data_IF_804438693260
#
_entry.id   IF_804438693260
#
_cell.length_a   1.000
_cell.length_b   1.000
_cell.length_c   1.000
_cell.angle_alpha   90.00
_cell.angle_beta   90.00
_cell.angle_gamma   90.00
#
_symmetry.space_group_name_H-M   'P 1'
#
loop_
_entity.id
_entity.type
_entity.pdbx_description
1 polymer ?
#
# COMPACT_ATOMS: atom_id res chain seq x y z
N UNK A 1 22.08 -2.29 43.05
CA UNK A 1 21.91 -3.99 42.30
C UNK A 1 20.88 -4.44 41.85
N UNK A 2 20.13 -3.98 41.25
CA UNK A 2 18.56 -4.56 40.60
C UNK A 2 18.21 -4.40 39.44
N UNK A 3 18.82 -4.86 38.23
CA UNK A 3 19.12 -4.54 36.96
C UNK A 3 19.05 -5.70 36.12
N UNK A 4 19.26 -7.15 36.63
CA UNK A 4 19.43 -8.30 36.37
C UNK A 4 18.42 -9.62 36.40
N UNK A 5 17.22 -8.57 36.38
CA UNK A 5 15.61 -10.14 36.34
C UNK A 5 15.34 -9.81 34.90
N UNK A 6 15.97 -9.70 33.88
CA UNK A 6 15.72 -9.87 32.80
C UNK A 6 15.77 -11.10 32.24
N UNK A 7 14.51 -11.72 31.40
CA UNK A 7 14.74 -13.36 31.39
C UNK A 7 16.22 -14.05 30.99
N UNK A 8 16.29 -15.06 32.06
CA UNK A 8 17.10 -16.13 31.96
C UNK A 8 16.89 -16.99 30.54
N UNK A 9 16.19 -16.38 29.57
CA UNK A 9 16.39 -17.34 28.02
C UNK A 9 16.92 -16.76 27.06
N UNK A 10 17.29 -15.19 26.48
CA UNK A 10 18.21 -14.75 25.80
C UNK A 10 19.24 -13.52 26.30
N UNK A 11 20.28 -13.37 25.88
CA UNK A 11 21.42 -12.38 25.76
C UNK A 11 22.00 -11.59 24.67
N UNK A 12 20.84 -10.37 24.50
CA UNK A 12 20.52 -10.00 23.51
C UNK A 12 22.37 -9.10 23.52
N UNK A 13 23.25 -9.09 24.09
CA UNK A 13 24.61 -8.35 24.24
C UNK A 13 25.79 -9.43 22.90
N UNK A 14 25.23 -10.65 22.18
CA UNK A 14 25.35 -11.28 21.52
C UNK A 14 24.77 -11.02 20.13
N UNK A 15 23.95 -10.74 20.36
CA UNK A 15 23.47 -10.49 18.87
C UNK A 15 23.86 -9.60 17.71
N UNK A 16 23.91 -9.55 16.32
CA UNK A 16 24.98 -8.73 15.95
C UNK A 16 23.93 -7.34 15.64
N UNK A 17 24.91 -6.25 15.61
CA UNK A 17 24.34 -4.94 15.31
C UNK A 17 24.33 -4.07 13.80
N UNK A 18 23.62 -4.65 12.96
CA UNK A 18 23.69 -3.96 12.04
C UNK A 18 22.89 -2.59 12.05
N UNK A 19 23.23 -2.10 10.73
CA UNK A 19 22.41 -0.51 10.35
C UNK A 19 21.49 -1.65 9.17
N UNK A 20 19.93 -1.47 9.10
CA UNK A 20 19.07 -1.95 8.65
C UNK A 20 18.48 -0.84 7.76
N UNK A 21 18.08 -0.79 6.88
CA UNK A 21 17.34 0.47 5.77
C UNK A 21 16.13 -0.45 5.35
N UNK A 22 14.73 -0.39 5.81
CA UNK A 22 13.74 -0.33 5.01
C UNK A 22 13.42 0.57 4.12
N UNK A 23 12.93 0.18 2.72
CA UNK A 23 11.85 0.94 2.06
C UNK A 23 11.09 0.34 1.47
N UNK A 24 10.02 0.90 1.10
CA UNK A 24 8.42 0.78 0.67
C UNK A 24 8.16 2.33 -0.50
N UNK A 25 8.12 1.18 -1.62
CA UNK A 25 7.44 2.06 -2.66
C UNK A 25 6.58 2.61 -2.87
N UNK A 26 5.82 3.59 -2.26
CA UNK A 26 4.61 4.10 -1.87
C UNK A 26 3.65 3.96 -3.52
N UNK A 27 2.61 3.29 -3.33
CA UNK A 27 1.54 3.57 -4.28
C UNK A 27 2.18 2.14 -5.12
N UNK A 28 3.05 1.34 -5.37
CA UNK A 28 3.92 0.66 -6.63
C UNK A 28 3.13 0.50 -8.05
N UNK A 29 2.07 -0.51 -7.69
CA UNK A 29 1.46 -0.77 -9.03
C UNK A 29 1.28 0.03 -9.62
N UNK A 30 0.37 1.66 -9.11
CA UNK A 30 -0.25 2.62 -9.63
C UNK A 30 0.99 3.40 -9.93
N UNK A 31 1.52 3.55 -9.29
CA UNK A 31 3.14 4.09 -10.32
C UNK A 31 3.52 3.56 -11.06
N UNK A 32 3.81 2.43 -11.52
CA UNK A 32 4.03 1.49 -12.75
C UNK A 32 2.97 1.68 -13.89
N UNK A 33 1.98 1.58 -13.60
CA UNK A 33 0.70 1.91 -14.63
C UNK A 33 0.77 3.22 -15.42
N UNK A 34 1.05 4.42 -14.29
CA UNK A 34 0.99 5.56 -14.89
C UNK A 34 1.85 5.36 -15.89
N UNK A 35 3.80 5.30 -15.36
CA UNK A 35 4.72 5.40 -16.01
C UNK A 35 4.43 4.58 -17.53
N UNK A 36 3.80 3.67 -17.70
CA UNK A 36 3.40 2.66 -18.62
C UNK A 36 2.73 3.25 -19.77
N UNK A 37 2.01 4.12 -19.02
CA UNK A 37 1.04 5.22 -19.82
C UNK A 37 1.51 6.29 -20.25
N UNK A 38 2.87 6.86 -19.98
CA UNK A 38 3.20 7.98 -19.98
C UNK A 38 2.48 9.42 -19.24
N UNK A 39 1.67 9.06 -18.20
CA UNK A 39 1.18 9.54 -17.35
C UNK A 39 2.42 9.54 -15.84
N UNK A 40 1.81 10.80 -15.28
CA UNK A 40 2.96 11.31 -14.06
C UNK A 40 2.14 10.88 -13.06
N UNK A 41 2.72 9.86 -11.99
CA UNK A 41 2.30 9.03 -10.87
C UNK A 41 1.70 9.81 -9.63
N UNK A 42 2.37 11.19 -9.67
CA UNK A 42 2.14 12.18 -8.11
C UNK A 42 0.85 12.88 -8.81
N UNK A 43 0.24 13.71 -10.11
CA UNK A 43 -0.68 13.91 -10.17
C UNK A 43 -1.86 13.12 -10.83
N UNK A 44 -1.63 12.37 -11.50
CA UNK A 44 -2.86 11.17 -12.27
C UNK A 44 -3.56 10.61 -10.84
N UNK A 45 -4.65 10.68 -11.45
CA UNK A 45 -5.85 9.63 -10.36
C UNK A 45 -5.96 8.69 -11.10
N UNK A 46 -5.69 7.52 -10.36
CA UNK A 46 -5.12 6.29 -10.92
C UNK A 46 -5.30 4.57 -10.11
N UNK A 47 -6.46 3.99 -10.21
CA UNK A 47 -6.13 3.21 -9.54
C UNK A 47 -6.28 1.56 -9.70
N UNK A 48 -5.37 0.51 -9.80
CA UNK A 48 -5.14 -0.61 -10.09
C UNK A 48 -5.81 -1.78 -9.39
N UNK A 49 -6.84 -2.56 -10.10
CA UNK A 49 -8.25 -3.30 -9.25
C UNK A 49 -7.57 -4.72 -9.77
N UNK A 50 -8.48 -5.40 -8.67
CA UNK A 50 -8.40 -6.87 -9.49
C UNK A 50 -9.18 -7.22 -10.00
N UNK A 51 -9.53 -7.93 -11.27
CA UNK A 51 -10.73 -8.25 -12.47
C UNK A 51 -10.82 -10.06 -12.01
N UNK A 52 -11.40 -10.37 -11.31
CA UNK A 52 -11.59 -11.63 -10.73
C UNK A 52 -13.49 -11.44 -11.15
N UNK A 53 -13.66 -12.57 -11.80
CA UNK A 53 -15.42 -12.86 -12.35
C UNK A 53 -16.22 -12.83 -11.24
N UNK A 54 -15.85 -13.45 -9.94
CA UNK A 54 -16.53 -13.42 -8.80
C UNK A 54 -16.12 -12.35 -7.55
N UNK A 55 -15.08 -11.41 -7.75
CA UNK A 55 -15.06 -10.49 -6.96
C UNK A 55 -15.13 -9.56 -7.21
N UNK A 56 -15.72 -8.68 -6.20
CA UNK A 56 -16.19 -7.07 -6.49
C UNK A 56 -15.00 -6.37 -6.20
N UNK A 57 -13.81 -6.34 -7.11
CA UNK A 57 -13.05 -5.48 -7.79
C UNK A 57 -11.98 -5.08 -6.32
N UNK A 58 -11.32 -6.27 -5.75
CA UNK A 58 -9.95 -5.90 -4.90
C UNK A 58 -9.35 -4.37 -5.54
N UNK A 59 -8.91 -3.67 -4.41
CA UNK A 59 -8.15 -2.30 -5.19
C UNK A 59 -6.70 -2.85 -4.41
N UNK A 60 -5.48 -2.81 -5.94
CA UNK A 60 -4.42 -3.84 -5.24
C UNK A 60 -3.19 -2.20 -4.91
N UNK A 61 -3.65 -1.13 -5.77
CA UNK A 61 -3.01 -0.28 -5.38
C UNK A 61 -3.95 1.15 -6.07
N UNK A 62 -3.64 2.35 -5.41
CA UNK A 62 -4.02 4.15 -6.12
C UNK A 62 -3.26 4.85 -5.37
N UNK A 63 -3.20 6.08 -6.76
CA UNK A 63 -2.03 7.04 -6.85
C UNK A 63 -2.43 7.71 -5.71
N UNK A 64 -1.51 8.77 -4.92
CA UNK A 64 -1.77 9.86 -4.01
C UNK A 64 -3.37 10.70 -4.70
N UNK A 65 -3.14 11.11 -5.94
CA UNK A 65 -4.50 11.86 -6.53
C UNK A 65 -5.96 11.38 -6.28
N UNK A 66 -5.93 10.06 -6.61
CA UNK A 66 -6.80 8.98 -6.55
C UNK A 66 -7.36 8.62 -4.97
N UNK A 67 -7.02 8.75 -3.98
CA UNK A 67 -6.84 8.84 -2.69
C UNK A 67 -7.22 10.19 -1.88
N UNK A 68 -6.84 10.89 -2.59
CA UNK A 68 -6.96 12.39 -2.03
C UNK A 68 -8.90 12.51 -2.38
N UNK A 69 -8.95 12.10 -4.26
CA UNK A 69 -10.31 12.54 -4.24
C UNK A 69 -11.05 12.09 -3.81
N UNK A 70 -11.42 10.73 -3.45
CA UNK A 70 -12.28 9.95 -3.54
C UNK A 70 -12.16 9.75 -1.41
N UNK A 71 -11.28 10.15 -1.01
CA UNK A 71 -10.94 9.81 0.49
C UNK A 71 -10.90 8.63 0.87
N UNK A 72 -10.18 7.89 0.02
CA UNK A 72 -10.09 5.70 0.12
C UNK A 72 -8.84 5.95 1.29
N UNK A 73 -8.69 4.84 1.82
CA UNK A 73 -7.64 4.37 2.39
C UNK A 73 -6.84 3.16 1.59
N UNK A 74 -6.01 2.59 2.16
CA UNK A 74 -5.01 1.57 1.35
C UNK A 74 -6.05 0.29 1.46
N UNK A 75 -6.72 -0.57 0.53
CA UNK A 75 -7.28 -1.49 0.34
C UNK A 75 -9.19 -1.64 0.75
N UNK A 76 -9.28 -1.40 -0.74
CA UNK A 76 -11.25 -0.95 -0.59
C UNK A 76 -11.57 -1.57 -1.65
N UNK A 77 -12.86 -1.71 -2.07
CA UNK A 77 -13.31 -2.88 -2.99
C UNK A 77 -14.06 -2.00 -4.02
N UNK A 78 -14.28 -2.07 -4.88
CA UNK A 78 -15.15 -1.70 -5.87
C UNK A 78 -16.72 -1.26 -5.22
N UNK A 79 -17.06 -1.54 -4.46
CA UNK A 79 -18.33 -0.84 -3.86
C UNK A 79 -18.76 0.23 -2.81
N UNK A 80 -17.12 0.47 -2.25
CA UNK A 80 -16.94 1.35 -1.35
C UNK A 80 -16.40 2.91 -2.72
N UNK A 81 -16.67 2.51 -3.88
CA UNK A 81 -16.40 3.64 -4.63
C UNK A 81 -17.02 4.56 -4.82
N UNK A 82 -17.52 5.86 -5.20
CA UNK A 82 -18.58 6.74 -5.38
C UNK A 82 -19.09 6.76 -6.40
N UNK A 83 -19.09 5.57 -7.63
CA UNK A 83 -19.02 5.40 -8.88
C UNK A 83 -19.35 3.74 -8.80
N UNK A 84 -19.88 3.46 -10.25
CA UNK A 84 -19.98 1.73 -10.64
C UNK A 84 -18.66 1.69 -11.56
N UNK A 85 -17.96 0.89 -11.54
CA UNK A 85 -16.56 0.74 -12.61
C UNK A 85 -17.26 0.23 -13.58
N UNK A 86 -18.11 -0.32 -13.87
CA UNK A 86 -18.69 -0.70 -15.07
C UNK A 86 -19.28 0.58 -16.16
N UNK A 87 -19.50 1.36 -15.39
CA UNK A 87 -20.64 2.77 -16.32
C UNK A 87 -19.86 4.07 -15.78
N UNK A 88 -19.12 4.13 -14.71
CA UNK A 88 -18.42 5.47 -14.31
C UNK A 88 -19.15 6.37 -14.35
N UNK A 89 -20.58 6.27 -13.90
CA UNK A 89 -21.32 7.00 -13.53
C UNK A 89 -21.39 6.67 -11.61
#
# INVERSE_FOLDING_TARGET
MEQLKLNKYFDYSLEPRHAILFQDVKSNYASIECVQRNLNPLTTSLCVMSRADHSKGLTLASSPTFKKVFGMKNVSRASDLPFLIETRK
#
